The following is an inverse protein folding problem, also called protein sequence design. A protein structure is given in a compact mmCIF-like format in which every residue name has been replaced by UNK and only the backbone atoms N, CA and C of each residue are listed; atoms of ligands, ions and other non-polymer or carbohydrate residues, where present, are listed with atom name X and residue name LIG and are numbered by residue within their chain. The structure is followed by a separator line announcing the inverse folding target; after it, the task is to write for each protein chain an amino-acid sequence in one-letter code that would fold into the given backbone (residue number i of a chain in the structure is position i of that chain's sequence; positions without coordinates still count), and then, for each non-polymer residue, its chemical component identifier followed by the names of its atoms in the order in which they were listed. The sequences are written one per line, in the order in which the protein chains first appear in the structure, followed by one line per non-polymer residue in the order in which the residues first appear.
data_IF_521248855496
#
_entry.id   IF_521248855496
#
_cell.length_a   1.000
_cell.length_b   1.000
_cell.length_c   1.000
_cell.angle_alpha   90.00
_cell.angle_beta   90.00
_cell.angle_gamma   90.00
#
_symmetry.space_group_name_H-M   'P 1'
#
loop_
_entity.id
_entity.type
_entity.pdbx_description
1 polymer ?
#
# COMPACT_ATOMS: atom_id res chain seq x y z
N UNK A 1 10.87 -37.54 -5.95
CA UNK A 1 12.22 -37.02 -5.35
C UNK A 1 12.40 -37.14 -3.96
N UNK A 2 13.34 -37.32 -3.45
CA UNK A 2 13.61 -37.53 -1.78
C UNK A 2 14.08 -36.09 -1.65
N UNK A 3 13.89 -35.79 -0.18
CA UNK A 3 14.46 -34.70 0.40
C UNK A 3 16.15 -34.88 0.20
N UNK A 4 17.07 -33.78 0.40
CA UNK A 4 18.12 -33.78 0.40
C UNK A 4 18.83 -34.03 1.72
N UNK A 5 19.62 -34.87 2.16
CA UNK A 5 20.33 -34.96 3.16
C UNK A 5 21.28 -33.42 3.91
N UNK A 6 20.69 -33.37 5.41
CA UNK A 6 21.50 -32.62 5.92
C UNK A 6 23.14 -32.80 5.75
N UNK A 7 24.46 -32.50 5.39
CA UNK A 7 25.20 -32.32 5.94
C UNK A 7 26.15 -30.99 5.50
N UNK A 8 26.21 -30.14 6.06
CA UNK A 8 27.35 -29.40 6.02
C UNK A 8 26.88 -27.74 6.56
N UNK A 9 26.60 -27.39 7.86
CA UNK A 9 26.48 -26.51 8.56
C UNK A 9 28.38 -25.82 8.33
N UNK A 10 28.87 -24.87 6.98
CA UNK A 10 29.87 -24.56 7.09
C UNK A 10 29.76 -23.10 7.81
N UNK A 11 30.53 -22.75 9.38
CA UNK A 11 30.87 -21.65 9.78
C UNK A 11 31.04 -20.53 8.85
N UNK A 12 30.00 -19.64 7.81
CA UNK A 12 30.61 -18.16 7.71
C UNK A 12 30.82 -17.48 8.84
N UNK A 13 31.84 -17.18 9.14
CA UNK A 13 32.52 -16.38 10.12
C UNK A 13 32.34 -15.20 9.81
N UNK A 14 31.89 -13.41 10.24
CA UNK A 14 31.83 -12.43 9.40
C UNK A 14 33.20 -12.47 9.19
N UNK A 15 33.05 -11.63 8.21
CA UNK A 15 34.53 -11.74 7.40
C UNK A 15 34.85 -9.91 8.20
N UNK A 16 36.37 -10.66 8.77
CA UNK A 16 37.39 -9.31 9.28
C UNK A 16 37.25 -7.78 8.60
N UNK A 17 36.33 -6.80 9.46
CA UNK A 17 36.44 -4.98 9.36
C UNK A 17 37.77 -4.61 8.84
N UNK A 18 37.94 -4.23 7.78
CA UNK A 18 39.28 -3.78 7.39
C UNK A 18 38.92 -2.34 7.96
N UNK A 19 40.29 -1.99 8.65
CA UNK A 19 40.27 -0.96 8.82
C UNK A 19 41.33 0.23 8.16
N UNK A 20 39.78 1.39 7.70
CA UNK A 20 40.70 2.44 7.48
C UNK A 20 40.63 2.63 6.00
N UNK A 21 39.96 2.68 5.03
CA UNK A 21 39.33 2.94 3.57
C UNK A 21 38.18 3.91 3.97
N UNK A 22 38.24 5.49 3.74
CA UNK A 22 37.38 6.05 3.32
C UNK A 22 36.46 5.58 2.56
N UNK A 23 35.56 5.02 2.50
CA UNK A 23 34.16 5.38 1.13
C UNK A 23 34.27 6.24 0.85
N UNK A 24 34.67 7.18 -0.46
CA UNK A 24 34.31 8.32 -1.13
C UNK A 24 32.95 7.77 -1.57
N UNK A 25 32.36 8.62 -1.10
CA UNK A 25 30.38 8.28 -1.37
C UNK A 25 30.69 8.45 -2.70
N UNK A 26 29.88 7.86 -3.45
CA UNK A 26 29.52 8.00 -5.19
C UNK A 26 28.49 9.08 -5.00
N UNK A 27 27.86 9.69 -4.30
CA UNK A 27 27.00 11.24 -4.50
C UNK A 27 27.98 12.19 -3.75
N UNK A 28 27.28 13.10 -4.09
CA UNK A 28 27.84 14.53 -3.56
C UNK A 28 26.74 15.11 -2.58
N UNK A 29 27.45 15.75 -1.70
CA UNK A 29 26.33 16.36 -0.48
C UNK A 29 25.56 17.77 -1.77
N UNK A 30 24.32 18.25 -0.85
CA UNK A 30 23.47 19.31 -1.19
C UNK A 30 24.21 20.70 -0.77
N UNK A 31 24.69 21.33 -1.96
CA UNK A 31 25.21 22.55 -1.21
C UNK A 31 24.18 23.85 -1.35
N UNK A 32 24.80 25.05 -0.90
CA UNK A 32 23.71 26.05 -0.66
C UNK A 32 23.14 27.16 -2.02
N UNK A 33 24.64 26.29 -3.07
CA UNK A 33 24.57 26.69 -4.81
C UNK A 33 23.17 25.87 -5.32
N UNK A 34 23.63 24.48 -4.88
CA UNK A 34 21.94 23.66 -5.83
C UNK A 34 20.53 24.16 -4.75
N UNK A 35 20.59 24.82 -3.32
CA UNK A 35 19.80 24.87 -2.74
C UNK A 35 19.20 26.70 -3.29
N UNK A 36 19.77 27.30 -3.67
CA UNK A 36 19.55 28.34 -4.59
C UNK A 36 18.60 28.15 -5.76
N UNK A 37 19.39 26.71 -6.47
CA UNK A 37 18.84 26.04 -8.00
C UNK A 37 17.39 25.95 -7.37
N UNK A 38 17.44 24.75 -6.58
CA UNK A 38 16.00 24.66 -6.11
C UNK A 38 15.15 25.40 -6.04
N UNK A 39 15.18 26.23 -5.16
CA UNK A 39 14.50 27.38 -4.63
C UNK A 39 14.57 28.10 -5.97
N UNK A 40 15.07 28.46 -7.40
CA UNK A 40 14.56 28.88 -8.68
C UNK A 40 13.61 27.73 -9.65
N UNK A 41 13.62 26.82 -9.21
CA UNK A 41 12.59 25.83 -9.96
C UNK A 41 11.67 25.87 -8.91
N UNK A 42 11.23 25.57 -7.62
CA UNK A 42 9.92 25.66 -7.03
C UNK A 42 9.61 26.15 -6.43
N UNK A 43 10.38 27.62 -6.27
CA UNK A 43 9.89 28.38 -5.23
C UNK A 43 10.61 28.43 -3.46
N UNK A 44 10.64 29.41 -2.90
CA UNK A 44 11.52 29.24 -1.70
C UNK A 44 10.68 28.69 -0.24
N UNK A 45 9.79 28.65 -0.46
CA UNK A 45 8.26 27.90 0.34
C UNK A 45 8.41 26.80 0.24
N UNK A 46 9.05 25.75 -0.42
CA UNK A 46 9.10 24.47 -1.29
C UNK A 46 10.12 24.07 -1.23
N UNK A 47 10.96 24.63 -0.52
CA UNK A 47 12.64 23.68 -0.44
C UNK A 47 12.33 23.84 1.38
N UNK A 48 12.81 22.78 1.79
CA UNK A 48 13.45 22.68 3.18
C UNK A 48 14.88 22.42 3.60
N UNK A 49 15.48 23.17 4.17
CA UNK A 49 16.78 22.92 4.27
C UNK A 49 17.13 23.35 5.77
N UNK A 50 18.34 23.03 6.47
CA UNK A 50 18.59 23.50 8.13
C UNK A 50 17.10 23.86 8.85
N UNK A 51 16.40 23.16 8.48
CA UNK A 51 14.97 22.81 9.87
C UNK A 51 15.37 21.83 9.59
N UNK A 52 15.76 21.18 10.89
CA UNK A 52 16.02 19.77 11.46
C UNK A 52 14.69 19.06 11.52
N UNK A 53 13.72 19.60 12.13
CA UNK A 53 12.14 19.13 12.48
C UNK A 53 11.44 18.24 11.22
N UNK A 54 11.27 19.60 10.51
CA UNK A 54 10.68 18.96 9.15
C UNK A 54 11.74 18.23 8.15
N UNK A 55 12.69 18.16 8.19
CA UNK A 55 14.00 17.42 7.35
C UNK A 55 13.39 15.64 8.16
N UNK A 56 13.74 15.69 9.47
CA UNK A 56 13.32 14.75 10.26
C UNK A 56 11.92 13.83 9.37
N UNK A 57 11.12 14.62 9.62
CA UNK A 57 9.87 14.26 9.05
C UNK A 57 9.61 13.45 7.88
N UNK A 58 10.67 13.74 6.86
CA UNK A 58 10.79 13.14 5.65
C UNK A 58 12.21 11.44 5.83
N UNK A 59 12.29 11.32 7.02
CA UNK A 59 13.90 10.45 7.17
C UNK A 59 13.52 9.05 7.74
N UNK A 60 12.40 8.95 7.36
CA UNK A 60 11.49 7.39 7.39
C UNK A 60 10.26 7.37 6.88
N UNK A 61 9.97 6.00 6.90
CA UNK A 61 8.80 5.78 6.63
C UNK A 61 7.69 5.05 7.80
N UNK A 62 6.19 4.05 7.88
CA UNK A 62 5.92 3.49 8.73
C UNK A 62 6.90 2.31 9.45
N UNK A 63 8.20 1.60 8.64
CA UNK A 63 8.88 0.67 9.07
C UNK A 63 9.00 0.79 10.70
N UNK A 64 8.57 0.07 11.43
CA UNK A 64 9.17 0.11 12.65
C UNK A 64 10.35 0.38 13.61
N UNK A 65 11.34 -0.45 12.88
CA UNK A 65 13.19 -0.43 12.96
C UNK A 65 13.17 1.29 12.70
N UNK A 66 13.33 1.80 13.41
CA UNK A 66 14.08 3.50 13.46
C UNK A 66 15.37 3.06 12.85
N UNK A 67 16.11 2.28 13.00
CA UNK A 67 17.79 2.10 12.91
C UNK A 67 17.71 2.22 11.13
N UNK A 68 16.69 1.99 10.28
CA UNK A 68 17.00 2.82 8.71
C UNK A 68 16.40 4.25 8.58
N UNK A 69 15.89 5.03 9.38
CA UNK A 69 15.52 6.25 9.61
C UNK A 69 17.04 6.74 9.04
N UNK A 70 16.66 7.87 7.97
CA UNK A 70 18.06 8.33 7.13
C UNK A 70 18.07 10.09 7.22
N UNK A 71 18.47 11.05 7.82
CA UNK A 71 18.12 12.10 7.17
C UNK A 71 18.58 13.03 5.84
N UNK A 72 17.25 13.32 5.17
CA UNK A 72 17.34 14.10 3.92
C UNK A 72 18.41 15.08 3.99
N UNK A 73 19.39 15.53 3.43
CA UNK A 73 19.86 17.06 2.84
C UNK A 73 18.69 18.33 2.74
N UNK A 74 17.97 17.93 2.04
CA UNK A 74 16.79 18.53 1.68
C UNK A 74 15.66 18.00 1.09
N UNK A 75 14.61 18.74 1.41
CA UNK A 75 13.00 18.27 1.07
C UNK A 75 12.61 19.32 0.13
N UNK A 76 12.51 19.02 -1.37
CA UNK A 76 11.75 19.55 -2.21
C UNK A 76 10.64 19.13 -2.77
N UNK A 77 9.16 20.22 -2.82
CA UNK A 77 7.92 19.80 -3.19
C UNK A 77 7.54 20.31 -4.60
N UNK A 78 7.93 19.76 -5.17
CA UNK A 78 7.50 20.37 -6.84
C UNK A 78 5.76 20.42 -7.22
N UNK A 79 5.16 20.89 -8.36
CA UNK A 79 4.05 21.25 -8.23
C UNK A 79 3.41 20.61 -9.43
N UNK A 80 4.68 20.42 -10.72
CA UNK A 80 4.42 19.68 -11.78
C UNK A 80 5.56 19.08 -12.23
N UNK A 81 5.18 18.15 -13.62
CA UNK A 81 6.44 17.31 -14.03
C UNK A 81 7.35 18.05 -14.55
N UNK A 82 7.53 19.34 -15.16
CA UNK A 82 8.13 19.98 -15.44
C UNK A 82 9.72 20.55 -14.47
N UNK A 83 8.83 20.68 -12.90
CA UNK A 83 9.74 21.04 -12.05
C UNK A 83 10.75 20.00 -11.34
N UNK A 84 9.81 18.89 -11.06
CA UNK A 84 10.13 17.33 -11.26
C UNK A 84 11.40 17.22 -12.42
N UNK A 85 11.21 17.11 -13.57
CA UNK A 85 12.28 17.18 -14.47
C UNK A 85 13.73 18.17 -14.29
N UNK A 86 13.50 19.26 -14.25
CA UNK A 86 14.77 20.05 -13.82
C UNK A 86 15.03 19.87 -12.43
N UNK A 87 14.51 19.78 -11.56
CA UNK A 87 15.25 19.29 -10.16
C UNK A 87 16.01 17.54 -10.39
N UNK A 88 15.39 16.62 -11.24
CA UNK A 88 16.26 15.97 -11.49
C UNK A 88 17.56 15.65 -12.43
N UNK A 89 17.26 16.57 -13.32
CA UNK A 89 18.43 17.36 -14.37
C UNK A 89 19.29 17.79 -13.45
N UNK A 90 18.92 18.93 -12.55
CA UNK A 90 20.00 19.34 -11.20
C UNK A 90 20.45 18.09 -10.78
N UNK A 91 20.19 17.19 -10.13
CA UNK A 91 20.59 15.88 -9.34
C UNK A 91 21.62 15.43 -10.42
N UNK A 92 21.15 15.00 -11.05
CA UNK A 92 21.67 14.42 -12.02
C UNK A 92 23.05 14.93 -12.41
N UNK A 93 23.46 16.04 -12.93
CA UNK A 93 24.27 17.02 -12.81
C UNK A 93 25.46 16.99 -11.90
N UNK A 94 25.06 17.16 -10.38
CA UNK A 94 25.92 17.39 -9.37
C UNK A 94 25.66 15.89 -8.73
N UNK A 95 25.60 14.89 -9.23
CA UNK A 95 25.25 13.26 -8.67
C UNK A 95 24.76 13.33 -7.02
N UNK A 96 23.74 14.16 -7.03
CA UNK A 96 23.31 14.19 -5.63
C UNK A 96 21.79 13.08 -6.13
N UNK A 97 21.94 12.19 -4.93
CA UNK A 97 20.70 11.20 -4.63
C UNK A 97 19.58 11.90 -4.67
N UNK A 98 18.35 11.26 -5.11
CA UNK A 98 16.80 11.55 -4.96
C UNK A 98 16.27 10.82 -4.65
N UNK A 99 15.03 10.56 -3.65
CA UNK A 99 14.45 10.03 -3.16
C UNK A 99 12.94 10.41 -3.12
N UNK A 100 11.99 9.80 -4.05
CA UNK A 100 10.66 10.21 -4.34
C UNK A 100 9.93 9.84 -3.06
N UNK A 101 9.29 10.63 -2.89
CA UNK A 101 8.00 10.06 -1.61
C UNK A 101 6.44 10.79 -1.75
N UNK A 102 5.70 9.81 -1.89
CA UNK A 102 4.31 10.24 -1.31
C UNK A 102 4.09 10.83 0.22
N UNK A 103 2.96 9.83 1.13
CA UNK A 103 2.84 9.94 2.28
C UNK A 103 3.57 9.67 3.13
N UNK A 104 4.92 8.52 2.80
CA UNK A 104 5.59 7.71 3.41
C UNK A 104 5.41 7.10 4.18
N UNK A 105 4.13 6.65 4.23
CA UNK A 105 3.32 5.63 4.84
C UNK A 105 3.42 3.98 4.74
N UNK A 106 4.48 3.46 3.77
CA UNK A 106 4.95 2.64 3.50
C UNK A 106 5.66 1.43 4.43
N UNK A 107 5.96 0.30 4.79
CA UNK A 107 6.91 -0.58 5.56
C UNK A 107 7.81 -1.05 5.41
N UNK A 108 8.36 -0.76 3.77
CA UNK A 108 9.37 -1.18 3.31
C UNK A 108 10.90 -0.52 3.40
N UNK A 109 10.98 0.30 3.83
CA UNK A 109 11.80 1.70 3.57
C UNK A 109 12.24 2.15 2.28
N UNK A 110 10.80 2.08 1.08
CA UNK A 110 11.03 3.17 0.01
C UNK A 110 11.24 3.94 -0.47
N UNK A 111 10.85 5.06 1.07
CA UNK A 111 10.74 6.34 0.77
C UNK A 111 11.89 7.21 2.08
N UNK A 112 12.94 6.22 2.10
CA UNK A 112 13.47 6.28 3.18
C UNK A 112 14.90 6.71 2.31
N UNK A 113 15.77 8.05 2.80
CA UNK A 113 16.49 8.75 1.50
C UNK A 113 18.00 7.83 2.17
N UNK A 114 18.01 6.68 1.85
CA UNK A 114 19.41 6.09 2.76
C UNK A 114 20.82 6.54 2.37
N UNK A 115 21.17 7.37 0.88
CA UNK A 115 22.14 8.23 0.94
C UNK A 115 21.85 9.61 1.03
N UNK A 116 21.16 10.50 2.07
CA UNK A 116 21.25 11.22 1.98
C UNK A 116 20.21 12.07 0.62
N UNK A 117 20.75 13.53 0.11
CA UNK A 117 20.56 14.26 -0.62
C UNK A 117 18.71 14.92 -0.69
N UNK A 118 18.07 14.58 -1.45
CA UNK A 118 16.91 15.01 -2.10
C UNK A 118 16.02 14.20 -1.61
N UNK A 119 15.13 14.74 -0.82
CA UNK A 119 13.72 14.01 -0.62
C UNK A 119 12.96 14.70 -1.62
N UNK A 120 12.23 14.40 -2.89
CA UNK A 120 10.98 14.57 -3.78
C UNK A 120 9.74 14.29 -3.09
N UNK A 121 9.26 15.41 -2.12
CA UNK A 121 7.78 15.40 -1.99
C UNK A 121 6.88 15.64 -2.79
N UNK A 122 5.67 14.65 -3.14
CA UNK A 122 4.89 14.87 -4.55
C UNK A 122 3.62 15.74 -3.94
N UNK A 123 3.69 15.98 -2.46
CA UNK A 123 2.41 16.30 -1.84
C UNK A 123 0.88 17.59 -2.39
N UNK A 124 2.20 18.42 -3.01
CA UNK A 124 1.74 19.65 -3.72
C UNK A 124 0.76 19.19 -5.06
N UNK A 125 1.18 17.43 -5.78
CA UNK A 125 0.34 17.39 -6.97
C UNK A 125 -0.32 16.27 -6.37
N UNK A 126 -1.45 16.92 -6.03
CA UNK A 126 -3.15 16.57 -5.55
C UNK A 126 -4.47 16.56 -6.12
N UNK A 127 -4.55 16.81 -7.15
CA UNK A 127 -5.53 17.12 -7.64
C UNK A 127 -6.31 15.96 -8.88
N UNK A 128 -7.18 15.56 -8.73
CA UNK A 128 -8.31 14.78 -9.48
C UNK A 128 -8.40 15.86 -10.40
N UNK A 129 -7.80 15.10 -11.81
CA UNK A 129 -7.47 15.83 -13.02
C UNK A 129 -8.43 15.51 -13.73
N UNK A 130 -9.19 14.55 -14.02
CA UNK A 130 -10.52 13.94 -14.75
C UNK A 130 -11.52 12.67 -14.26
N UNK A 131 -12.65 12.62 -14.27
CA UNK A 131 -13.38 11.31 -13.72
C UNK A 131 -14.64 11.73 -14.86
N UNK A 132 -13.84 10.56 -16.14
CA UNK A 132 -14.58 10.18 -17.53
C UNK A 132 -15.23 8.74 -16.79
N UNK A 133 -16.54 9.04 -16.80
CA UNK A 133 -17.90 8.19 -16.53
C UNK A 133 -17.78 7.09 -17.81
N UNK A 134 -17.62 7.57 -18.73
CA UNK A 134 -17.90 6.84 -20.04
C UNK A 134 -16.83 6.25 -20.45
N UNK A 135 -15.63 5.76 -20.21
CA UNK A 135 -14.69 5.43 -20.17
C UNK A 135 -14.29 4.53 -18.87
N UNK A 136 -14.99 4.85 -17.61
CA UNK A 136 -14.93 4.24 -16.13
C UNK A 136 -13.47 4.17 -15.90
N UNK A 137 -12.33 5.68 -15.95
CA UNK A 137 -11.50 5.62 -15.61
C UNK A 137 -11.42 7.22 -14.92
N UNK A 138 -10.43 7.35 -13.91
CA UNK A 138 -10.19 8.56 -13.40
C UNK A 138 -8.90 9.07 -13.21
N UNK A 139 -8.26 10.27 -13.74
CA UNK A 139 -6.96 10.67 -14.19
C UNK A 139 -7.05 11.63 -12.55
N UNK A 140 -5.61 10.81 -12.23
CA UNK A 140 -4.96 11.39 -10.88
C UNK A 140 -3.42 11.96 -10.74
N UNK A 141 -3.34 13.07 -10.08
CA UNK A 141 -1.86 13.25 -9.31
C UNK A 141 -1.27 12.53 -8.77
N UNK A 142 -0.45 12.17 -8.09
CA UNK A 142 0.25 11.05 -7.49
C UNK A 142 0.10 11.21 -6.35
N UNK A 143 0.12 12.72 -5.33
CA UNK A 143 -0.24 12.97 -4.07
C UNK A 143 -1.98 13.31 -3.76
N UNK A 144 -2.50 12.57 -4.29
CA UNK A 144 -3.98 12.30 -3.99
C UNK A 144 -4.23 11.44 -3.00
N UNK A 145 -4.56 11.60 -2.04
CA UNK A 145 -4.74 10.13 -1.15
C UNK A 145 -6.02 9.62 -1.27
N UNK A 146 -5.77 8.18 -1.51
CA UNK A 146 -6.36 7.10 -1.77
C UNK A 146 -8.24 7.14 -1.53
N UNK A 147 -8.16 7.52 -0.22
CA UNK A 147 -9.77 7.33 -0.30
C UNK A 147 -10.49 8.94 -0.82
N UNK A 148 -9.97 10.08 -0.72
CA UNK A 148 -10.48 11.00 -1.68
C UNK A 148 -10.92 10.68 -3.19
N UNK A 149 -10.03 9.88 -3.53
CA UNK A 149 -10.72 9.18 -4.97
C UNK A 149 -12.01 8.42 -5.05
N UNK A 150 -12.10 7.84 -4.29
CA UNK A 150 -13.60 6.88 -4.02
C UNK A 150 -14.76 7.90 -3.54
N UNK A 151 -14.33 9.21 -2.81
CA UNK A 151 -15.23 9.70 -2.22
C UNK A 151 -15.65 11.10 -3.35
N UNK A 152 -14.86 11.03 -4.17
CA UNK A 152 -15.17 11.82 -5.30
C UNK A 152 -16.00 11.26 -6.43
N UNK A 153 -15.57 9.58 -6.58
CA UNK A 153 -16.35 8.82 -7.42
C UNK A 153 -17.82 8.21 -7.10
N UNK A 154 -18.00 8.47 -5.60
CA UNK A 154 -19.52 8.03 -5.16
C UNK A 154 -20.37 8.30 -5.59
N UNK A 155 -20.48 10.03 -5.76
CA UNK A 155 -21.85 10.63 -6.77
C UNK A 155 -22.15 10.06 -8.50
N UNK A 156 -20.88 9.13 -8.59
CA UNK A 156 -20.90 8.89 -10.60
C UNK A 156 -21.50 6.99 -10.05
N UNK A 157 -21.68 6.48 -9.31
CA UNK A 157 -21.90 5.36 -9.06
C UNK A 157 -20.41 4.27 -9.65
N UNK A 158 -19.32 4.68 -9.43
CA UNK A 158 -18.01 4.40 -9.55
C UNK A 158 -17.49 4.07 -8.21
N UNK A 159 -16.38 3.32 -8.30
CA UNK A 159 -14.96 3.17 -7.10
C UNK A 159 -13.61 2.72 -7.94
N UNK A 160 -12.82 2.87 -7.22
CA UNK A 160 -11.40 2.54 -7.57
C UNK A 160 -10.89 1.15 -6.11
N UNK A 161 -11.11 0.68 -7.15
CA UNK A 161 -10.98 -0.90 -5.36
C UNK A 161 -9.31 -1.14 -5.22
N UNK A 162 -8.42 -0.42 -5.71
CA UNK A 162 -7.91 -0.46 -4.68
C UNK A 162 -7.63 -0.08 -3.27
N UNK A 163 -7.57 -0.81 -1.98
CA UNK A 163 -7.54 -0.78 -0.77
C UNK A 163 -6.82 -1.78 0.37
N UNK A 164 -5.34 -0.82 0.24
CA UNK A 164 -4.48 -0.26 1.04
C UNK A 164 -5.04 0.03 2.27
N UNK A 165 -4.32 -0.64 3.82
CA UNK A 165 -5.58 -0.20 4.96
C UNK A 165 -5.07 0.51 5.06
N UNK A 166 -4.02 1.82 4.86
CA UNK A 166 -3.63 2.77 4.83
C UNK A 166 -4.39 4.29 4.00
N UNK A 167 -5.62 3.65 3.53
CA UNK A 167 -5.91 4.45 2.33
C UNK A 167 -6.55 5.96 3.01
N UNK A 168 -6.66 5.98 4.10
CA UNK A 168 -7.10 7.38 4.44
C UNK A 168 -6.02 8.56 4.96
N UNK A 169 -4.75 8.16 4.46
CA UNK A 169 -3.19 8.96 4.40
C UNK A 169 -2.04 8.32 3.36
N UNK A 170 -2.42 7.12 2.62
CA UNK A 170 -1.67 6.97 1.65
C UNK A 170 -1.85 7.70 0.44
N UNK A 171 -0.98 8.04 -0.62
CA UNK A 171 -1.00 8.40 -1.50
C UNK A 171 -1.06 7.96 -2.63
N UNK A 172 -1.77 7.77 -3.74
CA UNK A 172 -1.90 7.20 -4.89
C UNK A 172 -0.58 6.90 -5.69
N UNK A 173 0.02 7.94 -5.47
CA UNK A 173 1.19 7.89 -6.36
C UNK A 173 2.67 6.80 -5.52
N UNK A 174 2.25 6.33 -4.22
CA UNK A 174 3.10 5.84 -3.53
C UNK A 174 2.19 4.06 -3.76
N UNK A 175 0.97 4.33 -3.88
CA UNK A 175 0.53 3.10 -3.92
C UNK A 175 0.70 2.34 -5.50
N UNK A 176 1.10 2.92 -6.24
CA UNK A 176 1.46 2.58 -7.92
C UNK A 176 2.69 2.14 -7.63
N UNK A 177 3.65 3.04 -6.77
CA UNK A 177 5.54 2.45 -6.96
C UNK A 177 5.69 1.55 -5.77
N UNK A 178 4.30 1.00 -5.22
CA UNK A 178 4.34 -0.10 -4.30
C UNK A 178 3.95 -1.26 -4.71
N UNK A 179 3.27 -1.17 -5.81
CA UNK A 179 2.11 -1.92 -6.47
C UNK A 179 1.17 -2.75 -4.90
N UNK A 180 0.63 -1.76 -4.29
CA UNK A 180 0.06 -1.86 -3.12
C UNK A 180 -1.33 -2.74 -2.75
N UNK A 181 -1.18 -3.82 -2.75
CA UNK A 181 -2.27 -4.53 -1.77
C UNK A 181 -3.05 -3.97 -0.62
N UNK A 182 -4.15 -4.97 -0.10
CA UNK A 182 -4.82 -4.54 1.08
C UNK A 182 -6.37 -5.56 1.31
N UNK A 183 -7.14 -5.53 2.13
CA UNK A 183 -8.24 -6.43 2.57
C UNK A 183 -9.04 -7.01 0.99
N UNK A 184 -8.84 -5.95 0.25
CA UNK A 184 -9.89 -6.49 -0.74
C UNK A 184 -9.27 -7.69 -2.15
N UNK A 185 -7.58 -7.59 -1.77
CA UNK A 185 -6.94 -8.09 -2.87
C UNK A 185 -7.30 -9.44 -3.16
N UNK A 186 -7.91 -10.61 -2.40
CA UNK A 186 -8.31 -11.70 -2.81
C UNK A 186 -9.46 -11.63 -3.84
N UNK A 187 -10.56 -10.74 -4.20
CA UNK A 187 -11.35 -10.22 -5.21
C UNK A 187 -10.84 -9.73 -6.46
N UNK A 188 -9.97 -8.31 -5.71
CA UNK A 188 -9.92 -7.36 -6.83
C UNK A 188 -8.10 -7.53 -7.48
N UNK A 189 -7.34 -8.28 -6.53
CA UNK A 189 -5.94 -7.73 -6.55
C UNK A 189 -5.91 -6.45 -6.12
N UNK A 190 -4.16 -6.15 -6.96
CA UNK A 190 -3.31 -5.49 -6.29
C UNK A 190 -3.89 -4.46 -7.39
N UNK A 191 -2.95 -2.84 -6.79
CA UNK A 191 -2.87 -1.44 -7.51
C UNK A 191 -2.75 -1.91 -9.03
N UNK A 192 -1.59 -2.40 -9.38
CA UNK A 192 -1.16 -2.42 -11.21
C UNK A 192 -2.29 -3.14 -12.01
N UNK A 193 -3.34 -3.82 -11.33
CA UNK A 193 -4.61 -4.64 -12.23
C UNK A 193 -5.65 -3.23 -12.50
N UNK A 194 -5.05 -1.96 -12.27
CA UNK A 194 -6.00 -0.30 -12.41
C UNK A 194 -5.19 0.32 -13.45
N UNK A 195 -3.99 0.43 -13.06
CA UNK A 195 -3.35 0.98 -14.09
C UNK A 195 -3.16 1.05 -15.40
N UNK A 196 -4.14 1.87 -16.18
CA UNK A 196 -4.07 1.75 -17.54
C UNK A 196 -3.35 3.44 -17.90
N UNK A 197 -2.33 3.64 -17.33
CA UNK A 197 -1.45 4.91 -18.01
C UNK A 197 -0.82 5.69 -17.05
N UNK A 198 0.38 5.89 -17.13
CA UNK A 198 1.52 6.91 -16.32
C UNK A 198 2.04 7.91 -17.25
N UNK A 199 2.26 8.75 -16.78
CA UNK A 199 3.30 10.23 -17.15
C UNK A 199 4.26 9.75 -16.15
N UNK A 200 5.01 9.89 -16.55
CA UNK A 200 6.88 9.48 -15.22
C UNK A 200 8.09 10.63 -16.40
N UNK A 201 8.23 10.93 -14.88
CA UNK A 201 9.32 11.83 -15.36
C UNK A 201 10.51 10.74 -14.99
N UNK A 202 11.08 10.53 -15.98
CA UNK A 202 12.48 9.63 -16.06
C UNK A 202 13.77 10.09 -14.88
N UNK A 203 14.60 9.29 -14.56
CA UNK A 203 15.91 10.00 -13.52
C UNK A 203 16.52 10.76 -14.48
N UNK A 204 16.70 10.82 -16.19
CA UNK A 204 17.39 11.88 -17.11
C UNK A 204 16.67 13.21 -16.96
N UNK A 205 15.36 13.34 -16.41
CA UNK A 205 14.40 14.38 -16.21
C UNK A 205 13.75 14.43 -17.82
N UNK A 206 13.59 13.32 -18.72
CA UNK A 206 12.09 13.16 -19.52
C UNK A 206 11.32 12.55 -19.09
N UNK A 207 10.18 13.48 -19.88
CA UNK A 207 8.92 12.90 -19.37
C UNK A 207 8.16 12.44 -20.08
N UNK A 208 7.80 11.03 -19.98
CA UNK A 208 7.25 9.81 -21.00
C UNK A 208 6.18 9.79 -20.57
N UNK A 209 5.14 9.09 -21.82
CA UNK A 209 3.84 9.38 -21.24
C UNK A 209 3.83 7.36 -21.90
N UNK A 210 3.07 6.87 -20.95
CA UNK A 210 2.42 5.03 -21.22
C UNK A 210 1.46 4.96 -21.29
N UNK A 211 0.87 4.38 -21.78
CA UNK A 211 -0.65 3.62 -22.23
C UNK A 211 -1.57 4.44 -22.34
N UNK A 212 -2.56 4.69 -21.33
CA UNK A 212 -3.83 6.00 -21.73
C UNK A 212 -5.02 5.24 -20.83
N UNK A 213 -6.30 5.62 -21.79
CA UNK A 213 -7.38 5.21 -21.30
C UNK A 213 -8.07 3.84 -21.81
N UNK A 214 -7.20 3.41 -22.41
CA UNK A 214 -7.43 1.58 -23.48
C UNK A 214 -7.61 0.71 -22.16
N UNK A 215 -8.37 0.01 -22.22
CA UNK A 215 -8.45 -1.57 -20.67
C UNK A 215 -7.65 -2.44 -22.16
N UNK A 216 -7.78 -2.30 -23.16
CA UNK A 216 -6.56 -3.13 -24.24
C UNK A 216 -5.83 -2.71 -24.65
N UNK A 217 -4.69 -2.85 -24.71
CA UNK A 217 -3.09 -2.03 -25.17
C UNK A 217 -1.94 -3.02 -24.98
N UNK A 218 -1.90 -4.34 -26.48
CA UNK A 218 -1.04 -4.69 -26.21
C UNK A 218 0.19 -4.56 -27.15
N UNK A 219 0.42 -3.16 -27.69
CA UNK A 219 1.26 -3.00 -28.53
C UNK A 219 2.63 -3.28 -27.91
N UNK A 220 3.59 -3.99 -28.04
CA UNK A 220 4.92 -3.88 -27.28
C UNK A 220 5.40 -4.27 -25.96
N UNK A 221 6.40 -3.13 -25.30
CA UNK A 221 6.22 -4.25 -24.14
C UNK A 221 5.33 -3.52 -23.45
N UNK A 222 4.69 -4.08 -21.87
CA UNK A 222 4.26 -3.80 -21.16
C UNK A 222 5.13 -3.01 -19.86
N UNK A 223 5.24 -1.35 -20.12
CA UNK A 223 6.40 -0.52 -19.66
C UNK A 223 5.26 0.16 -18.48
N UNK A 224 4.04 -0.31 -18.66
CA UNK A 224 3.04 0.26 -17.12
C UNK A 224 3.42 -0.64 -16.24
N UNK A 225 3.37 -2.06 -16.35
CA UNK A 225 3.84 -2.98 -15.50
C UNK A 225 5.19 -3.11 -14.96
N UNK A 226 6.21 -2.64 -15.53
CA UNK A 226 7.25 -2.18 -15.28
C UNK A 226 7.35 -0.79 -14.14
N UNK A 227 6.79 0.03 -14.44
CA UNK A 227 6.91 1.04 -13.45
C UNK A 227 6.28 0.47 -12.26
N UNK A 228 5.19 -0.43 -12.00
CA UNK A 228 4.55 -0.29 -10.83
C UNK A 228 5.16 -1.56 -10.51
N UNK A 229 5.33 -1.20 -8.80
CA UNK A 229 6.56 -1.67 -8.22
C UNK A 229 7.85 -1.56 -8.20
N UNK A 230 8.09 -0.38 -8.72
CA UNK A 230 9.42 0.36 -9.20
C UNK A 230 9.90 0.74 -7.86
N UNK A 231 8.64 0.84 -6.60
CA UNK A 231 9.25 1.49 -5.78
C UNK A 231 10.71 2.94 -5.61
N UNK A 232 9.76 3.50 -7.02
CA UNK A 232 10.43 5.04 -7.45
C UNK A 232 12.04 4.77 -7.42
N UNK A 233 12.17 3.81 -8.17
CA UNK A 233 13.63 3.66 -8.90
C UNK A 233 13.86 3.99 -10.15
N UNK A 234 13.02 3.83 -11.01
CA UNK A 234 12.63 4.06 -12.58
C UNK A 234 12.38 4.93 -13.08
N UNK A 235 11.64 5.85 -11.98
CA UNK A 235 11.12 7.56 -12.58
C UNK A 235 10.07 7.71 -11.38
N UNK A 236 9.70 9.57 -11.85
CA UNK A 236 8.52 9.72 -10.63
C UNK A 236 7.51 10.23 -11.52
N UNK A 237 6.15 9.39 -11.05
CA UNK A 237 5.03 9.19 -11.35
C UNK A 237 4.23 10.93 -11.49
N UNK A 238 3.95 11.31 -12.57
CA UNK A 238 3.04 12.73 -12.74
C UNK A 238 2.08 12.99 -12.73
N UNK A 239 1.22 12.23 -13.29
CA UNK A 239 -0.50 11.58 -13.71
C UNK A 239 -0.15 10.25 -13.85
N UNK A 240 -1.35 9.72 -12.98
CA UNK A 240 -1.54 8.33 -13.15
C UNK A 240 -3.26 8.00 -13.82
N UNK A 241 -3.39 7.36 -14.74
CA UNK A 241 -5.01 7.33 -15.15
C UNK A 241 -5.61 5.69 -14.34
N UNK A 242 -6.46 5.40 -13.98
CA UNK A 242 -6.82 4.16 -13.27
C UNK A 242 -8.62 3.92 -13.59
N UNK A 243 -8.27 2.60 -13.81
CA UNK A 243 -10.04 1.87 -14.30
C UNK A 243 -10.30 1.81 -12.94
N UNK A 244 -11.74 2.17 -13.29
CA UNK A 244 -12.86 2.03 -12.51
C UNK A 244 -13.96 0.97 -12.39
N UNK A 245 -14.55 0.64 -11.29
CA UNK A 245 -15.76 -0.55 -11.74
C UNK A 245 -16.96 0.47 -10.77
N UNK A 246 -18.20 -0.10 -11.44
CA UNK A 246 -19.56 0.07 -10.40
C UNK A 246 -19.15 -0.37 -9.26
N UNK A 247 -20.14 1.15 -8.51
CA UNK A 247 -19.73 0.79 -7.14
C UNK A 247 -20.70 -0.45 -6.62
N UNK A 248 -20.39 -1.52 -5.78
CA UNK A 248 -21.79 -2.53 -5.13
C UNK A 248 -22.85 -2.15 -4.66
N UNK A 249 -23.93 -1.97 -4.88
CA UNK A 249 -24.96 -1.90 -4.06
C UNK A 249 -25.33 -2.44 -2.87
N UNK A 250 -25.19 -3.10 -2.45
CA UNK A 250 -24.87 -3.92 -1.30
C UNK A 250 -23.99 -4.77 -0.65
N UNK A 251 -23.74 -5.02 0.37
CA UNK A 251 -22.41 -5.77 1.33
C UNK A 251 -23.06 -6.01 2.70
N UNK A 252 -22.05 -6.89 2.92
CA UNK A 252 -22.51 -7.36 4.55
C UNK A 252 -20.92 -8.25 5.10
N UNK A 253 -21.11 -8.47 5.98
CA UNK A 253 -19.96 -9.08 6.69
C UNK A 253 -20.23 -9.93 7.41
N UNK A 254 -18.73 -11.24 7.13
CA UNK A 254 -19.73 -12.31 8.55
C UNK A 254 -18.00 -12.38 8.94
N UNK A 255 -18.43 -12.73 10.53
CA UNK A 255 -17.74 -13.02 11.31
C UNK A 255 -17.52 -14.53 11.61
N UNK A 256 -16.63 -14.99 10.94
CA UNK A 256 -16.51 -16.74 11.13
C UNK A 256 -15.91 -17.11 12.49
N UNK A 257 -16.21 -17.95 13.32
CA UNK A 257 -15.15 -18.06 14.65
C UNK A 257 -14.71 -19.41 14.29
N UNK A 258 -13.63 -20.11 14.83
CA UNK A 258 -13.09 -21.05 14.90
C UNK A 258 -12.44 -21.61 16.13
N UNK A 259 -12.16 -22.51 16.37
CA UNK A 259 -11.78 -23.94 17.09
C UNK A 259 -9.92 -23.83 17.48
N UNK A 260 -9.25 -23.52 16.17
CA UNK A 260 -8.22 -24.06 15.64
C UNK A 260 -7.48 -22.90 14.60
N UNK A 261 -6.71 -22.27 13.77
CA UNK A 261 -6.05 -22.19 13.60
C UNK A 261 -6.26 -22.76 11.97
N UNK A 262 -6.10 -23.68 12.08
CA UNK A 262 -5.88 -24.72 11.34
C UNK A 262 -7.42 -24.92 10.73
N UNK A 263 -8.56 -24.94 10.88
CA UNK A 263 -9.58 -24.76 10.87
C UNK A 263 -10.09 -23.78 9.89
N UNK A 264 -9.95 -22.75 10.37
CA UNK A 264 -9.79 -21.04 9.64
C UNK A 264 -9.06 -20.98 8.82
N UNK A 265 -7.68 -21.40 8.51
CA UNK A 265 -7.38 -21.25 7.47
C UNK A 265 -7.32 -22.42 6.06
N UNK A 266 -7.99 -23.65 6.48
CA UNK A 266 -8.64 -24.74 5.50
C UNK A 266 -10.06 -24.45 4.75
N UNK A 267 -10.78 -23.22 5.84
CA UNK A 267 -11.97 -22.96 5.65
C UNK A 267 -12.09 -21.89 4.01
N UNK A 268 -10.93 -20.94 4.05
CA UNK A 268 -10.89 -20.22 2.87
C UNK A 268 -11.06 -21.23 1.27
N UNK A 269 -10.06 -21.96 0.94
CA UNK A 269 -10.12 -22.18 -0.12
C UNK A 269 -11.68 -23.12 -0.27
N UNK A 270 -12.18 -23.34 0.48
CA UNK A 270 -13.87 -24.11 0.62
C UNK A 270 -14.76 -23.24 0.20
N UNK A 271 -14.70 -21.85 0.84
CA UNK A 271 -15.53 -20.89 0.38
C UNK A 271 -15.65 -20.17 -0.63
N UNK A 272 -14.31 -20.67 -1.50
CA UNK A 272 -14.31 -19.92 -2.90
C UNK A 272 -14.73 -20.78 -3.64
N UNK A 273 -14.12 -22.22 -3.43
CA UNK A 273 -14.33 -23.52 -4.49
C UNK A 273 -15.59 -24.01 -4.55
N UNK A 274 -16.41 -24.49 -2.97
CA UNK A 274 -17.48 -24.85 -2.98
C UNK A 274 -18.71 -23.88 -2.62
N UNK A 275 -18.72 -22.59 -2.01
CA UNK A 275 -19.36 -21.56 -2.09
C UNK A 275 -19.78 -20.96 -3.11
N UNK A 276 -19.05 -21.43 -3.91
CA UNK A 276 -18.93 -20.85 -5.67
C UNK A 276 -19.00 -19.04 -5.37
N UNK A 277 -18.59 -18.09 -4.44
CA UNK A 277 -18.42 -17.15 -4.53
C UNK A 277 -16.80 -16.51 -4.12
N UNK A 278 -16.91 -15.47 -4.61
CA UNK A 278 -15.27 -15.06 -4.49
C UNK A 278 -16.11 -13.83 -3.39
N UNK A 279 -15.25 -13.42 -2.04
CA UNK A 279 -15.22 -12.29 -1.32
C UNK A 279 -14.86 -11.51 -1.95
N UNK A 280 -15.05 -10.13 -1.53
CA UNK A 280 -14.42 -8.96 -1.50
C UNK A 280 -13.05 -9.09 -0.34
N UNK A 281 -13.41 -9.25 0.11
CA UNK A 281 -12.42 -9.75 1.44
C UNK A 281 -12.27 -10.87 2.30
N UNK A 282 -11.00 -11.29 2.77
CA UNK A 282 -10.95 -12.41 3.75
C UNK A 282 -9.77 -11.82 4.80
N UNK A 283 -9.94 -11.59 5.93
CA UNK A 283 -9.02 -10.95 6.75
C UNK A 283 -8.85 -12.59 7.98
N UNK A 284 -7.83 -12.74 8.49
CA UNK A 284 -7.53 -13.30 9.32
C UNK A 284 -7.27 -12.67 10.56
N UNK A 285 -7.52 -13.35 11.65
CA UNK A 285 -7.35 -13.28 13.07
C UNK A 285 -6.83 -13.89 14.37
N UNK A 286 -5.82 -13.91 15.03
CA UNK A 286 -5.96 -15.35 15.98
C UNK A 286 -6.59 -15.04 17.62
N UNK A 287 -6.25 -15.40 18.31
CA UNK A 287 -7.05 -15.41 19.72
C UNK A 287 -6.43 -14.30 19.95
N UNK A 288 -4.82 -13.81 20.14
CA UNK A 288 -3.85 -12.91 20.64
C UNK A 288 -4.17 -11.34 19.98
N UNK A 289 -4.06 -11.94 18.57
CA UNK A 289 -4.60 -10.43 17.79
C UNK A 289 -5.97 -9.66 18.33
N UNK A 290 -7.21 -10.63 18.35
CA UNK A 290 -8.63 -9.97 18.64
C UNK A 290 -8.64 -9.82 20.00
N UNK A 291 -7.88 -10.21 20.98
CA UNK A 291 -7.49 -9.85 22.33
C UNK A 291 -7.20 -8.39 22.59
N UNK A 292 -5.88 -8.63 21.71
CA UNK A 292 -4.95 -7.23 21.87
C UNK A 292 -6.00 -6.02 21.87
N UNK A 293 -6.74 -6.14 20.28
CA UNK A 293 -7.63 -5.31 19.95
C UNK A 293 -9.22 -4.54 20.52
N UNK A 294 -9.07 -6.19 21.38
CA UNK A 294 -10.47 -5.64 22.16
C UNK A 294 -9.99 -4.89 23.18
N UNK A 295 -8.68 -5.13 23.87
CA UNK A 295 -8.48 -4.45 24.83
C UNK A 295 -8.11 -3.11 24.54
N UNK A 296 -7.09 -2.68 23.35
CA UNK A 296 -7.35 -1.65 22.93
C UNK A 296 -8.00 -0.31 22.98
N UNK A 297 -9.63 -1.16 22.47
CA UNK A 297 -10.50 -0.23 22.39
C UNK A 297 -11.60 -0.25 23.61
N UNK A 298 -11.33 -1.09 24.39
CA UNK A 298 -12.10 -1.03 25.59
C UNK A 298 -13.50 -1.89 25.30
N UNK A 299 -13.79 -2.86 24.24
CA UNK A 299 -14.71 -3.58 24.09
C UNK A 299 -14.26 -5.30 24.44
N UNK A 300 -15.77 -5.74 24.45
CA UNK A 300 -15.40 -7.08 24.82
C UNK A 300 -14.89 -7.89 23.24
N UNK A 301 -14.74 -8.79 23.56
CA UNK A 301 -13.66 -10.01 22.60
C UNK A 301 -14.89 -10.17 21.76
N UNK A 302 -15.41 -10.13 20.59
CA UNK A 302 -16.21 -10.58 19.42
C UNK A 302 -16.70 -11.84 19.64
N UNK A 303 -15.48 -13.18 19.80
CA UNK A 303 -15.73 -14.80 19.57
C UNK A 303 -14.81 -14.73 20.96
N UNK A 304 -15.34 -14.59 21.96
CA UNK A 304 -14.45 -14.86 23.24
C UNK A 304 -13.63 -16.54 23.27
N UNK A 305 -14.14 -17.56 22.71
CA UNK A 305 -13.99 -18.89 22.46
C UNK A 305 -12.88 -19.40 21.87
N UNK A 306 -13.21 -18.52 20.87
CA UNK A 306 -12.59 -18.61 19.22
C UNK A 306 -10.89 -18.32 19.48
N UNK A 307 -10.30 -19.40 18.62
CA UNK A 307 -8.63 -19.71 18.39
C UNK A 307 -8.35 -18.95 17.31
N UNK A 308 -9.13 -18.43 16.88
CA UNK A 308 -9.21 -17.54 15.15
C UNK A 308 -10.34 -17.31 14.52
N UNK A 309 -10.42 -15.64 14.04
CA UNK A 309 -11.31 -16.11 13.00
C UNK A 309 -11.12 -15.59 12.20
N UNK A 310 -12.44 -15.48 11.17
CA UNK A 310 -12.35 -14.84 9.51
C UNK A 310 -12.90 -13.92 9.72
N UNK A 311 -12.66 -12.79 9.38
CA UNK A 311 -13.65 -11.35 8.45
C UNK A 311 -14.19 -11.83 6.82
N UNK A 312 -15.04 -11.76 7.12
CA UNK A 312 -15.02 -11.93 5.60
C UNK A 312 -16.38 -11.04 4.95
N UNK A 313 -16.01 -10.31 3.92
CA UNK A 313 -17.02 -9.15 3.30
C UNK A 313 -17.44 -9.68 1.64
N UNK A 314 -18.60 -9.70 1.63
CA UNK A 314 -19.40 -10.29 0.77
C UNK A 314 -20.02 -9.15 -0.10
N UNK A 315 -20.38 -8.56 -1.58
CA UNK A 315 -20.68 -7.27 -1.91
C UNK A 315 -21.02 -7.24 -3.38
N UNK A 316 -22.15 -7.29 -3.51
CA UNK A 316 -23.48 -7.35 -5.03
C UNK A 316 -23.98 -6.20 -5.56
N UNK A 317 -24.92 -6.62 -6.52
CA UNK A 317 -25.93 -5.62 -7.40
C UNK A 317 -26.54 -5.18 -6.10
N UNK A 318 -27.52 -6.46 -5.32
CA UNK A 318 -28.49 -6.09 -4.74
C UNK A 318 -28.37 -6.78 -3.20
N UNK A 319 -29.26 -6.47 -2.47
CA UNK A 319 -29.56 -7.05 -0.88
C UNK A 319 -29.49 -8.72 -1.28
N UNK A 320 -30.27 -9.03 -1.87
CA UNK A 320 -30.66 -10.52 -1.84
C UNK A 320 -30.08 -11.28 -2.82
N UNK A 321 -29.20 -10.24 -3.65
CA UNK A 321 -27.81 -11.08 -4.09
C UNK A 321 -26.57 -11.99 -2.97
N UNK A 322 -26.42 -10.63 -2.31
CA UNK A 322 -26.22 -10.57 -1.01
C UNK A 322 -26.03 -11.77 0.30
N UNK A 323 -27.34 -11.46 0.18
CA UNK A 323 -27.94 -12.53 1.08
C UNK A 323 -27.75 -14.08 0.71
N UNK A 324 -27.91 -14.29 -0.67
CA UNK A 324 -27.68 -15.93 -1.21
C UNK A 324 -25.85 -16.15 -0.85
N UNK A 325 -25.03 -14.90 -1.31
CA UNK A 325 -23.99 -15.20 -1.31
C UNK A 325 -23.51 -15.85 0.35
N UNK A 326 -23.70 -14.57 1.37
CA UNK A 326 -23.59 -14.69 2.65
C UNK A 326 -23.96 -16.29 3.15
N UNK A 327 -25.31 -16.77 2.77
CA UNK A 327 -25.53 -17.88 3.18
C UNK A 327 -24.92 -19.19 2.69
N UNK A 328 -24.71 -18.88 1.40
CA UNK A 328 -23.33 -20.04 0.69
C UNK A 328 -22.10 -20.32 1.31
N UNK A 329 -21.63 -19.20 1.31
CA UNK A 329 -20.24 -19.31 2.73
C UNK A 329 -20.32 -19.41 3.89
N UNK A 330 -21.86 -19.06 4.55
CA UNK A 330 -21.71 -19.74 6.23
C UNK A 330 -22.22 -20.75 6.49
N UNK A 331 -22.81 -21.97 5.59
CA UNK A 331 -22.89 -23.32 4.86
C UNK A 331 -21.16 -23.77 5.07
N UNK A 332 -20.71 -23.57 4.12
CA UNK A 332 -19.36 -23.74 3.61
C UNK A 332 -18.64 -23.79 5.07
N UNK A 333 -18.29 -22.42 5.88
CA UNK A 333 -17.52 -22.57 6.92
C UNK A 333 -17.74 -23.34 7.77
N UNK A 334 -19.34 -23.33 8.23
CA UNK A 334 -19.14 -24.12 9.03
C UNK A 334 -19.44 -25.44 8.59
N UNK A 335 -19.88 -26.43 7.81
CA UNK A 335 -19.60 -27.57 7.24
C UNK A 335 -17.42 -27.56 7.34
N UNK A 336 -16.90 -26.72 7.54
CA UNK A 336 -15.90 -26.80 7.28
C UNK A 336 -14.61 -26.66 9.36
N UNK A 337 -16.05 -26.43 10.04
CA UNK A 337 -15.95 -26.75 11.29
C UNK A 337 -15.87 -24.84 11.83
N UNK A 338 -16.01 -24.32 11.55
CA UNK A 338 -16.58 -23.16 12.35
C UNK A 338 -17.62 -23.06 13.68
N UNK A 339 -17.60 -22.70 14.65
CA UNK A 339 -18.33 -22.62 15.64
C UNK A 339 -19.45 -22.15 15.87
N UNK A 340 -19.23 -20.93 15.09
CA UNK A 340 -20.47 -19.86 14.67
C UNK A 340 -19.87 -18.67 13.75
N UNK A 341 -21.12 -18.31 12.93
CA UNK A 341 -20.99 -17.40 12.06
C UNK A 341 -22.01 -16.55 11.84
N UNK A 342 -21.35 -15.27 12.34
CA UNK A 342 -22.29 -13.49 13.00
C UNK A 342 -22.44 -13.29 11.46
N UNK A 343 -23.56 -12.79 11.23
CA UNK A 343 -23.38 -11.68 10.04
C UNK A 343 -23.88 -10.19 10.00
N UNK A 344 -23.56 -9.11 10.15
CA UNK A 344 -22.94 -8.08 10.19
C UNK A 344 -23.95 -7.15 8.79
N UNK A 345 -25.34 -7.13 8.78
CA UNK A 345 -25.84 -7.14 7.40
C UNK A 345 -25.85 -5.32 7.35
N UNK A 346 -25.60 -4.50 8.44
CA UNK A 346 -26.25 -3.35 8.77
C UNK A 346 -24.49 -2.69 8.94
N UNK A 347 -24.88 -1.28 8.77
CA UNK A 347 -23.22 -0.63 8.60
C UNK A 347 -22.97 -0.31 9.74
N UNK A 348 -23.66 0.01 11.06
CA UNK A 348 -23.11 0.05 12.43
C UNK A 348 -22.42 -1.41 12.91
N UNK A 349 -22.75 -2.68 12.68
CA UNK A 349 -22.36 -3.92 13.05
C UNK A 349 -20.95 -4.26 12.13
N UNK A 350 -21.23 -3.67 10.87
CA UNK A 350 -19.91 -4.00 10.17
C UNK A 350 -18.69 -3.31 10.68
N UNK A 351 -18.91 -2.23 10.70
CA UNK A 351 -18.28 -0.85 11.22
C UNK A 351 -17.78 -1.06 12.30
N UNK A 352 -17.90 -1.44 13.70
CA UNK A 352 -18.03 -2.38 14.78
C UNK A 352 -16.55 -3.79 14.50
N UNK A 353 -17.41 -4.27 13.53
CA UNK A 353 -15.89 -5.56 13.24
C UNK A 353 -14.65 -5.38 12.73
N UNK A 354 -15.04 -4.57 11.63
CA UNK A 354 -13.64 -3.81 10.99
C UNK A 354 -12.93 -2.50 11.69
N UNK A 355 -13.41 -2.39 12.72
CA UNK A 355 -12.63 -1.62 14.20
C UNK A 355 -11.98 -2.41 14.76
N UNK A 356 -12.34 -3.01 14.87
CA UNK A 356 -11.25 -4.37 15.95
C UNK A 356 -10.32 -4.70 14.80
N UNK A 357 -10.24 -5.16 13.43
CA UNK A 357 -9.27 -5.25 12.30
C UNK A 357 -8.66 -4.41 12.16
N UNK A 358 -8.69 -3.41 12.60
CA UNK A 358 -8.15 -1.49 11.60
C UNK A 358 -7.04 -1.30 12.91
N UNK A 359 -7.42 -1.97 13.86
CA UNK A 359 -6.64 -1.31 15.40
C UNK A 359 -5.49 -2.76 15.44
N UNK A 360 -5.63 -3.43 14.81
CA UNK A 360 -4.74 -4.69 15.34
C UNK A 360 -3.22 -4.42 15.94
N UNK A 361 -2.92 -3.64 14.36
CA UNK A 361 -1.57 -3.27 14.31
C UNK A 361 -1.16 -2.33 15.58
N UNK A 362 -2.30 -1.11 15.76
CA UNK A 362 -1.63 -0.04 16.76
C UNK A 362 -2.24 -0.84 18.40
N UNK A 363 -2.90 -1.94 18.58
CA UNK A 363 -2.87 -2.95 20.03
C UNK A 363 -2.02 -3.76 20.13
N UNK A 364 -0.98 -4.09 19.22
CA UNK A 364 0.13 -4.90 19.22
C UNK A 364 1.12 -3.95 19.36
N UNK A 365 1.59 -3.00 18.60
CA UNK A 365 2.36 -1.91 19.14
C UNK A 365 2.70 -1.74 20.50
N UNK A 366 1.55 -1.40 21.47
CA UNK A 366 1.24 -1.46 22.71
C UNK A 366 1.88 -2.08 23.52
N UNK A 367 1.70 -3.87 23.30
CA UNK A 367 2.86 -4.71 23.66
C UNK A 367 4.08 -4.89 23.26
N UNK A 368 4.09 -4.77 22.34
CA UNK A 368 5.72 -4.99 22.04
C UNK A 368 6.60 -3.55 21.24
N UNK A 369 7.46 -2.91 21.81
CA UNK A 369 8.02 -1.72 21.00
C UNK A 369 8.81 -1.93 20.22
N UNK A 370 9.27 -3.41 20.08
CA UNK A 370 10.27 -4.20 18.69
C UNK A 370 9.42 -5.29 18.22
N UNK A 371 8.62 -4.51 17.21
CA UNK A 371 7.94 -5.33 16.03
C UNK A 371 8.36 -5.72 14.85
N UNK A 372 8.66 -6.72 14.61
CA UNK A 372 8.90 -6.67 12.80
C UNK A 372 7.28 -7.46 11.92
N UNK A 373 7.01 -6.24 11.29
CA UNK A 373 6.20 -6.54 10.09
C UNK A 373 6.60 -7.06 9.57
N UNK A 374 6.23 -8.67 8.97
CA UNK A 374 6.44 -9.50 7.90
C UNK A 374 5.05 -9.63 6.53
N UNK A 375 5.30 -9.21 5.49
CA UNK A 375 4.31 -9.54 4.99
C UNK A 375 4.92 -10.38 3.82
N UNK A 376 3.54 -11.76 4.09
CA UNK A 376 4.45 -12.92 3.06
C UNK A 376 3.23 -13.44 2.05
N UNK A 377 2.89 -13.85 1.11
CA UNK A 377 2.25 -14.81 0.13
C UNK A 377 2.53 -15.51 -0.26
N UNK A 378 1.64 -16.51 -0.24
CA UNK A 378 1.99 -17.99 -0.24
C UNK A 378 0.36 -18.61 -1.08
N UNK A 379 0.64 -19.74 -2.01
CA UNK A 379 -0.72 -20.14 -2.34
C UNK A 379 -1.65 -20.28 -1.71
N UNK A 380 -3.07 -20.21 -1.67
CA UNK A 380 -4.43 -20.13 -1.53
C UNK A 380 -4.79 -22.02 -0.86
N UNK A 381 -4.02 -22.64 -0.92
CA UNK A 381 -3.96 -23.93 -0.33
C UNK A 381 -2.29 -24.89 -0.55
#
# INVERSE_FOLDING_TARGET
FPPPSNDSASDARPTRRQKGGSFVSAYNPVTPDDIRALVRIVGPAHVVWKDAEKLEACSHDETPDRRWAHMPEAVVRPRSADEIADVLKLANRRRIPVTPRGAGSGLSGSAVPLHGGIVLHLDRMNRILEVDRENMVVVVEPGVVTNEINEALRPAGLFYPGYPMSLESCHIGGNVAMNAGGAKAVKYGVTGRYVLGLDVVTPSGEVVQLGGKRVKDVTGYDLIQLMVGSEGTLGVFTRITLRLLPLPRASADLLCAFRSVAEAVRAVPRMMTRGAVIPAAIEFMDRDALRAAAEYLNEPPAAPDAEAVLLVTVEGASVEAVERDYDALGREVLAAGAIEVFVADNRATSERVWRLRRNVSEALSLLSRNQSNEDIVVPVA
#
